data_IF_155655541355
#
_entry.id   IF_155655541355
#
_cell.length_a   1.000
_cell.length_b   1.000
_cell.length_c   1.000
_cell.angle_alpha   90.00
_cell.angle_beta   90.00
_cell.angle_gamma   90.00
#
_symmetry.space_group_name_H-M   'P 1'
#
loop_
_entity.id
_entity.type
_entity.pdbx_description
1 polymer ?
#
# COMPACT_ATOMS: atom_id res chain seq x y z
N UNK A 1 -4.02 18.81 -1.45
CA UNK A 1 -4.91 19.05 -2.41
C UNK A 1 -5.96 19.47 -1.76
N UNK A 2 -6.70 18.58 -1.24
CA UNK A 2 -8.44 18.90 -0.45
C UNK A 2 -8.33 20.79 -0.12
N UNK A 3 -7.33 21.25 0.55
CA UNK A 3 -7.31 22.59 0.95
C UNK A 3 -6.64 23.46 0.30
N UNK A 4 -6.24 23.46 -1.09
CA UNK A 4 -5.69 23.96 -1.82
C UNK A 4 -6.63 23.99 -3.16
N UNK A 5 -7.36 22.95 -3.87
CA UNK A 5 -8.23 22.85 -4.78
C UNK A 5 -9.75 22.33 -4.28
N UNK A 6 -10.95 22.99 -4.87
CA UNK A 6 -12.24 22.64 -4.34
C UNK A 6 -12.37 21.42 -5.16
N UNK A 7 -11.99 20.93 -6.54
CA UNK A 7 -12.89 20.17 -7.06
C UNK A 7 -11.52 19.39 -7.73
N UNK A 8 -11.59 17.88 -8.19
CA UNK A 8 -10.66 17.17 -8.88
C UNK A 8 -10.34 17.49 -10.26
N UNK A 9 -11.57 18.28 -10.88
CA UNK A 9 -11.40 18.89 -12.16
C UNK A 9 -10.04 20.21 -12.21
N UNK A 10 -10.27 20.66 -11.24
CA UNK A 10 -9.45 22.14 -10.72
C UNK A 10 -7.89 21.42 -10.86
N UNK A 11 -7.70 20.17 -10.03
CA UNK A 11 -6.45 19.57 -9.73
C UNK A 11 -6.01 18.82 -10.90
N UNK A 12 -7.05 18.44 -11.67
CA UNK A 12 -6.43 17.77 -12.97
C UNK A 12 -6.04 19.01 -14.31
N UNK A 13 -6.96 19.92 -14.58
CA UNK A 13 -6.26 21.52 -15.24
C UNK A 13 -5.17 22.50 -14.54
N UNK A 14 -5.11 21.80 -13.16
CA UNK A 14 -4.15 22.83 -12.78
C UNK A 14 -2.40 22.64 -13.46
N UNK A 15 -1.68 23.54 -13.14
CA UNK A 15 0.05 23.12 -13.77
C UNK A 15 0.39 22.38 -12.49
N UNK A 16 1.20 21.39 -13.28
CA UNK A 16 1.91 20.65 -12.57
C UNK A 16 2.46 20.79 -10.82
N UNK A 17 3.34 21.84 -11.33
CA UNK A 17 3.98 22.78 -10.15
C UNK A 17 3.13 23.20 -9.25
N UNK A 18 1.87 23.61 -9.28
CA UNK A 18 0.94 23.83 -8.40
C UNK A 18 0.66 22.92 -7.38
N UNK A 19 0.79 21.37 -8.12
CA UNK A 19 -0.05 20.13 -7.78
C UNK A 19 1.29 19.85 -6.32
N UNK A 20 2.67 19.78 -7.18
CA UNK A 20 3.65 19.40 -6.66
C UNK A 20 3.66 20.34 -4.95
N UNK A 21 3.59 21.77 -5.09
CA UNK A 21 3.48 22.21 -4.37
C UNK A 21 2.76 22.33 -3.55
N UNK A 22 1.20 21.67 -3.36
CA UNK A 22 0.35 21.50 -2.59
C UNK A 22 0.28 20.00 -1.64
N UNK A 23 1.30 18.75 -2.29
CA UNK A 23 1.44 17.63 -2.08
C UNK A 23 3.01 17.45 -1.35
N UNK A 24 3.57 18.35 -1.61
CA UNK A 24 5.00 18.69 -1.24
C UNK A 24 5.59 18.19 0.67
N UNK A 25 4.41 18.28 1.71
CA UNK A 25 4.70 17.76 2.93
C UNK A 25 4.89 16.35 2.86
N UNK A 26 3.63 15.41 1.87
CA UNK A 26 3.80 13.88 1.77
C UNK A 26 4.97 13.45 1.04
N UNK A 27 6.36 14.07 0.44
CA UNK A 27 7.55 13.51 0.13
C UNK A 27 7.35 13.25 -1.23
N UNK A 28 8.20 13.02 -2.54
CA UNK A 28 7.89 12.44 -3.41
C UNK A 28 7.06 13.25 -4.39
N UNK A 29 6.82 14.61 -4.09
CA UNK A 29 6.11 15.50 -5.15
C UNK A 29 6.11 15.46 -6.54
N UNK A 30 7.59 15.77 -6.39
CA UNK A 30 8.08 15.77 -7.85
C UNK A 30 7.57 14.38 -8.87
N UNK A 31 8.03 13.46 -8.79
CA UNK A 31 7.21 12.39 -8.75
C UNK A 31 5.66 12.22 -8.94
N UNK A 32 5.10 12.57 -7.98
CA UNK A 32 3.69 11.99 -7.62
C UNK A 32 2.85 13.43 -8.23
N UNK A 33 3.33 14.17 -8.43
CA UNK A 33 2.43 15.52 -8.61
C UNK A 33 1.79 15.03 -10.77
N UNK A 34 3.43 14.85 -11.97
CA UNK A 34 2.80 14.15 -13.19
C UNK A 34 1.67 13.07 -12.75
N UNK A 35 2.00 12.03 -12.46
CA UNK A 35 1.08 10.95 -12.27
C UNK A 35 -0.21 11.35 -11.43
N UNK A 36 -0.42 12.13 -10.47
CA UNK A 36 -1.66 12.69 -10.02
C UNK A 36 -2.44 12.94 -11.51
N UNK A 37 -1.89 14.19 -11.86
CA UNK A 37 -2.44 15.00 -13.06
C UNK A 37 -2.66 13.58 -14.31
N UNK A 38 -1.80 12.87 -14.44
CA UNK A 38 -1.94 11.89 -15.47
C UNK A 38 -3.37 11.05 -15.72
N UNK A 39 -3.16 10.07 -13.83
CA UNK A 39 -4.52 10.01 -13.41
C UNK A 39 -5.81 10.40 -14.05
N UNK A 40 -6.06 11.33 -13.41
CA UNK A 40 -7.00 12.59 -13.28
C UNK A 40 -7.03 13.20 -15.05
N UNK A 41 -6.19 12.70 -16.03
CA UNK A 41 -6.67 13.14 -17.48
C UNK A 41 -7.13 11.82 -18.24
N UNK A 42 -7.01 10.67 -17.40
CA UNK A 42 -6.75 9.14 -18.17
C UNK A 42 -8.32 8.85 -17.22
N UNK A 43 -9.33 9.40 -16.37
CA UNK A 43 -10.19 8.71 -15.96
C UNK A 43 -11.48 9.66 -16.48
N UNK A 44 -10.94 10.90 -16.91
CA UNK A 44 -12.12 12.06 -17.90
C UNK A 44 -13.38 12.58 -17.00
N UNK A 45 -14.14 12.26 -17.91
CA UNK A 45 -15.30 12.56 -16.96
C UNK A 45 -16.88 11.99 -17.41
N UNK A 46 -17.37 11.78 -16.17
CA UNK A 46 -17.73 11.78 -15.03
C UNK A 46 -16.27 11.38 -14.28
N UNK A 47 -15.38 11.83 -13.44
CA UNK A 47 -14.61 11.13 -12.89
C UNK A 47 -14.81 10.65 -11.30
N UNK A 48 -15.48 9.57 -12.13
CA UNK A 48 -16.80 8.19 -10.86
C UNK A 48 -15.71 7.24 -10.66
N UNK A 49 -15.56 6.80 -9.74
CA UNK A 49 -14.65 5.04 -9.57
C UNK A 49 -15.67 4.40 -8.35
N UNK A 50 -17.07 4.92 -8.34
CA UNK A 50 -17.69 4.48 -7.18
C UNK A 50 -18.63 2.99 -7.80
N UNK A 51 -17.88 2.76 -9.31
CA UNK A 51 -18.69 1.25 -9.53
C UNK A 51 -17.50 0.46 -9.12
N UNK A 52 -16.11 0.56 -8.65
CA UNK A 52 -15.00 -0.14 -8.38
C UNK A 52 -15.64 -0.62 -6.92
N UNK A 53 -16.62 -0.24 -6.69
CA UNK A 53 -17.53 -0.69 -4.97
C UNK A 53 -17.90 -2.41 -4.95
N UNK A 54 -18.55 -2.65 -6.44
CA UNK A 54 -19.06 -3.99 -6.68
C UNK A 54 -18.78 -4.39 -7.92
N UNK A 55 -17.50 -3.83 -8.53
CA UNK A 55 -16.88 -4.96 -9.63
C UNK A 55 -16.57 -6.61 -9.04
N UNK A 56 -15.98 -6.89 -9.81
CA UNK A 56 -15.25 -8.10 -9.28
C UNK A 56 -13.87 -7.66 -9.23
N UNK A 57 -13.52 -8.55 -8.46
CA UNK A 57 -11.87 -7.98 -8.08
C UNK A 57 -10.82 -7.98 -8.77
N UNK A 58 -10.94 -8.96 -9.54
CA UNK A 58 -10.00 -8.71 -10.84
C UNK A 58 -9.94 -8.08 -11.47
N UNK A 59 -11.49 -7.44 -12.22
CA UNK A 59 -11.61 -6.02 -12.57
C UNK A 59 -11.59 -4.97 -12.38
N UNK A 60 -11.76 -4.84 -10.65
CA UNK A 60 -11.14 -3.92 -10.23
C UNK A 60 -9.45 -3.77 -9.93
N UNK A 61 -8.23 -4.45 -9.70
CA UNK A 61 -7.67 -4.76 -10.03
C UNK A 61 -6.52 -4.58 -11.41
N UNK A 62 -7.33 -5.13 -12.06
CA UNK A 62 -6.69 -4.70 -14.02
C UNK A 62 -7.42 -3.30 -14.37
N UNK A 63 -8.27 -2.59 -14.02
CA UNK A 63 -8.62 -1.31 -14.00
C UNK A 63 -7.10 -0.29 -13.61
N UNK A 64 -7.53 0.07 -12.02
CA UNK A 64 -6.82 0.18 -11.40
C UNK A 64 -5.54 0.55 -11.89
N UNK A 65 -4.22 -0.63 -12.22
CA UNK A 65 -3.55 -0.54 -12.41
C UNK A 65 -2.66 -0.78 -13.78
N UNK A 66 -4.19 -0.45 -14.54
CA UNK A 66 -3.95 0.56 -16.10
C UNK A 66 -3.79 1.71 -15.90
N UNK A 67 -3.74 2.47 -15.03
CA UNK A 67 -3.58 3.72 -14.38
C UNK A 67 -2.10 4.40 -14.40
N UNK A 68 -1.78 5.45 -14.95
CA UNK A 68 -0.12 6.01 -14.97
C UNK A 68 0.05 5.82 -13.39
N UNK A 69 1.02 5.37 -13.30
CA UNK A 69 1.71 4.79 -12.26
C UNK A 69 1.57 4.55 -11.25
N UNK A 70 -0.01 3.57 -11.11
CA UNK A 70 -0.44 2.41 -10.11
C UNK A 70 -0.35 1.47 -9.82
N UNK A 71 0.42 0.99 -9.44
CA UNK A 71 0.72 -0.66 -9.57
C UNK A 71 0.05 -1.22 -8.41
N UNK A 72 0.30 -2.75 -7.97
CA UNK A 72 -0.40 -3.41 -7.46
C UNK A 72 -0.52 -3.00 -6.28
N UNK A 73 0.41 -2.87 -5.33
CA UNK A 73 0.29 -2.36 -4.00
C UNK A 73 -1.00 -1.10 -3.90
N UNK A 74 -0.67 0.18 -4.96
CA UNK A 74 -1.48 1.02 -4.94
C UNK A 74 -3.16 1.00 -5.32
N UNK A 75 -3.03 -0.05 -6.01
CA UNK A 75 -4.42 -0.32 -6.28
C UNK A 75 -5.31 -1.06 -5.13
N UNK A 76 -4.30 -2.40 -4.42
CA UNK A 76 -4.55 -2.68 -3.13
C UNK A 76 -5.37 -1.50 -2.24
N UNK A 77 -4.02 -0.73 -2.17
CA UNK A 77 -4.57 0.27 -0.97
C UNK A 77 -5.77 0.99 -1.47
N UNK A 78 -6.04 1.37 -2.76
CA UNK A 78 -7.41 1.83 -2.84
C UNK A 78 -8.58 1.24 -2.22
N UNK A 79 -8.86 0.12 -3.05
CA UNK A 79 -9.56 -1.51 -2.65
C UNK A 79 -9.82 -1.66 -1.21
N UNK A 80 -9.08 -1.68 -0.08
CA UNK A 80 -8.55 -1.74 0.87
C UNK A 80 -9.12 -0.75 1.92
N UNK A 81 -8.54 0.64 1.52
CA UNK A 81 -8.82 1.89 2.38
C UNK A 81 -10.33 3.19 2.12
N UNK A 82 -10.76 2.23 0.58
CA UNK A 82 -11.98 2.95 0.24
C UNK A 82 -13.33 2.10 0.50
N UNK A 83 -13.20 1.07 0.35
CA UNK A 83 -14.33 0.17 0.75
C UNK A 83 -14.17 -1.06 1.09
N UNK A 84 -13.23 -1.26 1.69
CA UNK A 84 -13.00 -2.35 2.99
C UNK A 84 -12.80 -3.70 2.10
N UNK A 85 -12.31 -3.22 0.98
CA UNK A 85 -12.55 -5.02 0.07
C UNK A 85 -11.04 -5.86 0.86
N UNK A 86 -11.19 -7.10 0.36
CA UNK A 86 -10.11 -7.64 1.31
C UNK A 86 -9.11 -7.94 0.42
N UNK A 87 -8.08 -6.92 0.70
CA UNK A 87 -6.37 -6.62 -0.35
C UNK A 87 -6.03 -6.97 0.67
N UNK A 88 -4.45 -7.19 0.31
CA UNK A 88 -3.44 -7.10 1.67
C UNK A 88 -2.35 -6.48 0.50
N UNK A 89 -2.41 -4.67 0.54
CA UNK A 89 -0.92 -3.87 0.24
C UNK A 89 -0.09 -4.00 0.83
N UNK A 90 1.05 -5.23 -0.09
CA UNK A 90 2.32 -5.13 -0.05
C UNK A 90 3.00 -3.91 -0.21
N UNK A 91 3.69 -3.27 0.99
CA UNK A 91 5.21 -2.08 1.18
C UNK A 91 6.38 -2.97 1.23
N UNK A 92 6.95 -1.94 1.36
CA UNK A 92 8.38 -2.47 2.12
C UNK A 92 8.44 -2.91 3.60
N UNK A 93 7.42 -2.46 4.52
CA UNK A 93 6.98 -2.90 5.49
C UNK A 93 6.27 -4.18 5.43
N UNK A 94 5.41 -4.07 5.15
CA UNK A 94 4.57 -5.90 5.06
C UNK A 94 5.21 -6.76 4.08
N UNK A 95 6.31 -6.54 3.50
CA UNK A 95 7.05 -7.20 2.77
C UNK A 95 8.20 -7.45 3.74
N UNK A 96 9.33 -6.74 4.20
CA UNK A 96 10.43 -7.17 5.39
C UNK A 96 9.63 -8.06 6.42
N UNK A 97 8.65 -7.38 7.02
CA UNK A 97 8.12 -7.77 8.03
C UNK A 97 7.54 -9.79 8.06
N UNK A 98 6.71 -9.46 6.90
CA UNK A 98 6.21 -10.89 6.91
C UNK A 98 7.26 -11.69 6.14
N UNK A 99 8.14 -11.39 5.37
CA UNK A 99 9.25 -12.68 4.77
C UNK A 99 10.09 -12.73 6.36
N UNK A 100 10.12 -11.47 7.11
CA UNK A 100 11.23 -12.15 8.94
C UNK A 100 9.89 -13.12 9.44
N UNK A 101 8.97 -13.16 9.37
CA UNK A 101 7.94 -14.23 10.22
C UNK A 101 7.42 -14.96 9.14
N UNK A 102 8.15 -15.20 8.11
CA UNK A 102 7.56 -16.26 7.42
C UNK A 102 6.20 -16.83 7.03
N UNK A 103 5.66 -16.24 6.75
CA UNK A 103 4.28 -15.62 5.99
C UNK A 103 4.16 -15.67 4.87
N UNK A 104 5.28 -15.63 4.36
CA UNK A 104 5.21 -16.20 2.53
C UNK A 104 6.53 -16.97 2.39
N UNK A 105 7.01 -17.61 1.14
CA UNK A 105 8.04 -18.34 1.02
C UNK A 105 9.55 -17.38 0.87
N UNK A 106 10.06 -18.19 0.96
CA UNK A 106 11.77 -17.45 1.18
C UNK A 106 12.12 -17.10 -0.35
N UNK A 107 12.59 -15.63 -0.67
CA UNK A 107 12.45 -15.41 -2.14
C UNK A 107 11.46 -14.99 -2.96
N UNK A 108 10.07 -14.33 -2.14
CA UNK A 108 8.86 -14.75 -2.90
C UNK A 108 9.17 -12.98 -3.42
N UNK A 109 9.33 -12.59 -4.26
CA UNK A 109 8.92 -11.24 -5.22
C UNK A 109 7.54 -10.68 -4.34
N UNK A 110 7.50 -8.98 -4.69
CA UNK A 110 6.53 -8.48 -4.01
C UNK A 110 5.14 -8.81 -4.57
N UNK A 111 5.18 -9.33 -5.25
CA UNK A 111 4.01 -9.92 -6.67
C UNK A 111 2.82 -11.25 -5.93
N UNK A 112 4.65 -12.15 -5.31
CA UNK A 112 3.82 -13.45 -4.81
C UNK A 112 3.76 -13.48 -3.18
N UNK A 113 4.20 -12.47 -2.67
CA UNK A 113 3.83 -12.12 -1.33
C UNK A 113 2.42 -11.27 -1.49
N UNK A 114 2.09 -10.77 -2.29
CA UNK A 114 0.44 -10.35 -2.41
C UNK A 114 0.10 -11.51 -2.45
N UNK A 115 0.44 -12.46 -3.45
CA UNK A 115 -0.59 -13.87 -3.65
C UNK A 115 -0.76 -14.16 -2.61
N UNK A 116 0.13 -14.69 -2.27
CA UNK A 116 0.47 -15.73 -0.48
C UNK A 116 0.05 -15.20 0.37
N UNK A 117 0.05 -13.95 0.97
CA UNK A 117 -1.06 -13.18 1.99
C UNK A 117 -2.24 -12.72 2.11
N UNK A 118 -3.08 -13.03 0.48
CA UNK A 118 -4.50 -13.07 -0.05
C UNK A 118 -4.90 -14.38 0.62
N UNK A 119 -3.97 -15.33 0.68
CA UNK A 119 -4.71 -17.00 1.32
C UNK A 119 -4.63 -16.96 2.60
N UNK A 120 -3.80 -16.33 3.19
CA UNK A 120 -3.41 -16.58 4.43
C UNK A 120 -4.55 -16.02 5.74
N UNK A 121 -4.55 -14.56 5.07
CA UNK A 121 -5.05 -13.18 6.00
C UNK A 121 -6.83 -13.78 5.43
N UNK A 122 -7.40 -13.30 6.59
CA UNK A 122 -8.81 -13.34 6.50
C UNK A 122 -9.81 -12.62 6.21
N UNK A 123 -10.10 -11.88 4.78
CA UNK A 123 -11.19 -11.18 4.20
C UNK A 123 -11.21 -9.99 5.25
N UNK A 124 -11.64 -10.12 6.49
CA UNK A 124 -12.38 -9.71 6.98
C UNK A 124 -11.01 -8.37 8.06
N UNK A 125 -9.70 -9.22 7.91
CA UNK A 125 -8.67 -8.73 8.83
C UNK A 125 -7.78 -7.90 7.87
N UNK A 126 -7.96 -7.77 6.70
CA UNK A 126 -7.31 -7.31 5.46
C UNK A 126 -6.71 -5.63 6.15
N UNK A 127 -7.61 -5.06 6.47
CA UNK A 127 -7.04 -3.31 6.83
C UNK A 127 -6.40 -3.63 8.45
N UNK A 128 -6.52 -4.33 9.25
CA UNK A 128 -6.16 -4.33 10.17
C UNK A 128 -4.78 -4.93 10.38
N UNK A 129 -4.37 -6.22 9.61
CA UNK A 129 -3.21 -7.08 9.81
C UNK A 129 -2.26 -5.63 8.59
N UNK A 130 -2.97 -4.98 7.73
CA UNK A 130 -1.62 -4.15 6.85
C UNK A 130 -1.26 -2.78 8.00
N UNK A 131 -1.79 -2.58 8.39
CA UNK A 131 -2.29 -1.24 9.18
C UNK A 131 -0.77 -1.68 10.77
N UNK A 132 -1.32 -2.63 11.18
CA UNK A 132 -0.37 -3.60 12.59
C UNK A 132 0.71 -3.71 11.94
N UNK A 133 1.07 -4.06 10.69
CA UNK A 133 2.52 -4.88 10.28
C UNK A 133 3.05 -2.80 9.77
N UNK A 134 2.60 -2.25 9.34
CA UNK A 134 2.89 -0.42 8.95
C UNK A 134 3.61 -0.14 10.40
N UNK A 135 2.48 -0.38 11.55
CA UNK A 135 3.07 -0.02 12.75
C UNK A 135 4.00 -0.61 13.35
N UNK A 136 4.38 -1.82 13.36
CA UNK A 136 5.50 -2.59 14.21
C UNK A 136 6.80 -2.55 13.36
N UNK A 137 6.73 -2.22 12.01
CA UNK A 137 7.67 -2.23 11.12
C UNK A 137 8.51 -0.81 11.68
N UNK A 138 7.58 0.36 11.84
CA UNK A 138 7.60 1.78 12.07
C UNK A 138 8.46 1.79 13.70
N UNK A 139 8.21 0.93 14.52
CA UNK A 139 7.65 1.56 15.79
C UNK A 139 9.56 -0.31 16.60
N UNK A 140 9.23 -0.97 15.74
CA UNK A 140 9.82 -2.22 16.51
C UNK A 140 10.85 -3.00 15.43
N UNK A 141 10.27 -3.60 14.26
CA UNK A 141 10.56 -4.69 13.18
C UNK A 141 11.19 -3.43 11.93
N UNK A 142 12.30 -2.72 12.17
CA UNK A 142 13.23 -1.41 11.75
C UNK A 142 14.20 -2.58 10.47
N UNK A 143 14.96 -2.00 9.54
CA UNK A 143 16.07 -2.38 9.19
C UNK A 143 17.00 -3.33 10.14
N UNK A 144 17.43 -2.56 10.81
CA UNK A 144 17.79 -2.70 12.34
C UNK A 144 16.94 -3.57 13.28
N UNK A 145 16.50 -4.57 13.36
CA UNK A 145 15.14 -4.70 14.19
C UNK A 145 15.65 -4.93 15.86
N UNK A 146 14.46 -4.24 16.67
CA UNK A 146 14.69 -4.12 17.86
C UNK A 146 14.02 -5.58 18.77
N UNK A 147 14.98 -7.05 18.33
CA UNK A 147 14.04 -8.04 18.66
C UNK A 147 13.92 -8.39 20.25
N UNK A 148 14.70 -8.13 20.87
CA UNK A 148 14.74 -7.79 22.18
C UNK A 148 13.62 -7.70 23.14
N UNK A 149 13.10 -6.65 22.33
CA UNK A 149 11.61 -5.86 22.93
C UNK A 149 10.53 -6.30 21.95
N UNK A 150 10.58 -7.11 21.17
CA UNK A 150 9.29 -7.40 20.57
C UNK A 150 8.71 -8.76 21.03
N UNK A 151 7.21 -8.44 21.27
CA UNK A 151 6.49 -9.86 22.24
C UNK A 151 6.20 -10.98 20.63
N UNK A 152 6.33 -10.68 19.20
CA UNK A 152 6.44 -11.88 18.42
C UNK A 152 7.67 -12.63 18.44
N UNK A 153 8.30 -12.27 18.93
CA UNK A 153 9.94 -12.45 18.80
C UNK A 153 10.23 -14.53 18.78
N UNK A 154 8.97 -15.09 19.89
CA UNK A 154 9.13 -16.16 20.58
C UNK A 154 8.72 -17.30 18.71
N UNK A 155 7.72 -16.97 18.07
CA UNK A 155 6.97 -16.85 17.06
C UNK A 155 7.88 -16.81 15.83
N UNK A 156 8.54 -15.76 15.75
CA UNK A 156 9.41 -15.09 14.84
C UNK A 156 10.86 -16.08 14.51
N UNK A 157 10.80 -16.53 12.85
CA UNK A 157 11.93 -17.44 12.56
C UNK A 157 13.19 -16.75 12.54
N UNK A 158 13.01 -15.42 12.05
CA UNK A 158 13.95 -14.27 12.26
C UNK A 158 14.79 -13.90 13.70
N UNK A 159 13.36 -13.46 14.39
CA UNK A 159 13.58 -13.15 15.77
C UNK A 159 14.67 -13.81 16.50
N UNK A 160 13.90 -15.72 16.31
CA UNK A 160 14.45 -16.87 17.60
C UNK A 160 15.77 -16.71 16.98
N UNK A 161 16.76 -16.46 15.65
CA UNK A 161 18.20 -17.14 14.91
C UNK A 161 18.98 -15.35 15.60
N UNK A 162 18.32 -14.66 15.63
CA UNK A 162 18.77 -13.05 16.38
C UNK A 162 18.99 -12.79 17.62
N UNK A 163 18.21 -13.78 18.32
CA UNK A 163 18.18 -13.81 19.43
C UNK A 163 19.01 -15.33 20.48
N UNK A 164 19.73 -15.63 19.71
CA UNK A 164 20.53 -16.66 20.30
C UNK A 164 22.69 -16.56 20.14
N UNK A 165 22.54 -15.71 19.65
CA UNK A 165 23.63 -15.09 19.34
C UNK A 165 24.28 -13.99 20.48
N UNK A 166 23.40 -13.95 21.35
CA UNK A 166 24.07 -13.51 22.79
C UNK A 166 24.00 -14.02 23.89
#
# INVERSE_FOLDING_TARGET
>A
LKERFDSWEEVRDAPVGEIEAAIRPGGLSNQKAPRIKSVLEQLGEPMDLGWLETADRDEAMDYLTALPGVGRKTAACVQVFTWDRPEIPVDVHVFRIGGRLGLFRPNASFEEAHDELLTLVDPGDSYEFHMNLIRHGRELCRPKPLCGACELRRMCPYGRRVGSDR
#
